data_IF_758317639477
#
_entry.id   IF_758317639477
#
_cell.length_a   1.000
_cell.length_b   1.000
_cell.length_c   1.000
_cell.angle_alpha   90.00
_cell.angle_beta   90.00
_cell.angle_gamma   90.00
#
_symmetry.space_group_name_H-M   'P 1'
#
loop_
_entity.id
_entity.type
_entity.pdbx_description
1 polymer ?
#
# COMPACT_ATOMS: atom_id res chain seq x y z
N UNK A 1 -15.34 24.49 -0.65
CA UNK A 1 -14.27 24.67 -1.64
C UNK A 1 -14.30 23.04 -1.76
N UNK A 2 -15.03 22.43 -2.69
CA UNK A 2 -14.73 20.87 -3.17
C UNK A 2 -14.14 21.06 -4.22
N UNK A 3 -12.54 20.19 -4.04
CA UNK A 3 -12.23 20.24 -5.21
C UNK A 3 -12.84 18.44 -6.41
N UNK A 4 -13.46 18.66 -7.78
CA UNK A 4 -14.08 17.85 -8.14
C UNK A 4 -12.27 16.79 -8.82
N UNK A 5 -12.42 15.68 -8.40
CA UNK A 5 -11.38 15.01 -8.44
C UNK A 5 -11.19 14.83 -10.18
N UNK A 6 -10.77 15.54 -11.42
CA UNK A 6 -10.98 15.32 -12.71
C UNK A 6 -9.88 14.47 -13.43
N UNK A 7 -9.93 12.86 -13.60
CA UNK A 7 -8.84 12.51 -14.12
C UNK A 7 -9.20 10.88 -14.04
N UNK A 8 -8.28 9.82 -14.67
CA UNK A 8 -8.91 8.31 -14.54
C UNK A 8 -8.74 8.26 -12.99
N UNK A 9 -9.31 6.91 -12.61
CA UNK A 9 -9.02 6.35 -11.53
C UNK A 9 -7.63 5.88 -11.36
N UNK A 10 -7.04 6.20 -10.06
CA UNK A 10 -5.43 4.96 -9.77
C UNK A 10 -5.48 4.35 -8.96
N UNK A 11 -5.12 3.05 -9.54
CA UNK A 11 -4.81 1.66 -8.08
C UNK A 11 -3.39 1.85 -8.01
N UNK A 12 -2.66 2.15 -6.83
CA UNK A 12 -1.14 1.99 -7.07
C UNK A 12 -1.33 0.66 -6.04
N UNK A 13 -0.36 -0.66 -6.27
CA UNK A 13 -0.23 -1.76 -5.65
C UNK A 13 1.26 -1.64 -5.06
N UNK A 14 1.36 -1.79 -3.97
CA UNK A 14 2.38 -2.05 -3.18
C UNK A 14 2.75 -3.36 -2.54
N UNK A 15 3.84 -3.96 -3.41
CA UNK A 15 4.24 -5.47 -2.66
C UNK A 15 5.12 -5.65 -2.08
N UNK A 16 4.73 -6.11 -0.48
CA UNK A 16 5.19 -5.79 0.53
C UNK A 16 5.92 -6.95 0.96
N UNK A 17 7.06 -7.68 1.39
CA UNK A 17 7.83 -8.78 2.41
C UNK A 17 8.87 -7.84 2.89
N UNK A 18 8.60 -8.41 4.24
CA UNK A 18 9.71 -7.37 5.42
C UNK A 18 10.67 -6.77 5.12
N UNK A 19 9.04 -5.46 5.27
CA UNK A 19 9.63 -4.10 4.25
C UNK A 19 9.37 -3.01 5.56
N UNK A 20 9.41 -3.62 6.80
CA UNK A 20 9.36 -2.45 8.44
C UNK A 20 10.27 -1.17 7.96
N UNK A 21 11.07 -1.48 7.41
CA UNK A 21 11.95 0.00 7.65
C UNK A 21 11.98 1.08 6.46
N UNK A 22 10.97 0.37 5.18
CA UNK A 22 10.80 1.30 4.31
C UNK A 22 9.17 1.65 3.89
N UNK A 23 8.41 0.67 4.21
CA UNK A 23 6.85 0.65 4.03
C UNK A 23 6.39 2.09 4.74
N UNK A 24 6.39 2.30 5.55
CA UNK A 24 6.34 3.57 6.72
C UNK A 24 6.53 5.29 5.48
N UNK A 25 7.72 5.13 5.20
CA UNK A 25 7.96 6.14 4.32
C UNK A 25 7.20 6.52 2.73
N UNK A 26 7.41 5.10 2.09
CA UNK A 26 6.84 4.97 1.08
C UNK A 26 5.51 5.15 1.02
N UNK A 27 4.02 4.48 1.79
CA UNK A 27 2.96 4.80 2.35
C UNK A 27 2.74 6.71 2.23
N UNK A 28 3.91 7.09 3.08
CA UNK A 28 3.43 8.36 3.48
C UNK A 28 3.71 9.69 2.24
N UNK A 29 4.77 8.94 1.27
CA UNK A 29 5.07 9.64 0.39
C UNK A 29 3.70 9.20 -0.76
N UNK A 30 3.43 7.98 -0.89
CA UNK A 30 2.21 7.88 -1.92
C UNK A 30 0.79 8.66 -1.40
N UNK A 31 0.37 8.78 -0.12
CA UNK A 31 -0.78 9.49 0.27
C UNK A 31 -0.44 10.86 -0.26
N UNK A 32 0.67 11.59 -0.06
CA UNK A 32 0.48 12.96 -0.50
C UNK A 32 1.14 13.20 -1.69
N UNK A 33 1.71 11.91 -2.83
CA UNK A 33 1.41 12.53 -3.95
C UNK A 33 0.50 12.14 -4.66
N UNK A 34 -0.67 11.05 -3.89
CA UNK A 34 -2.27 11.04 -4.54
C UNK A 34 -3.15 11.77 -3.77
N UNK A 35 -2.82 12.76 -2.86
CA UNK A 35 -3.85 13.61 -2.80
C UNK A 35 -4.58 13.98 -3.25
N UNK A 36 -4.46 14.82 -4.37
CA UNK A 36 -5.19 15.21 -5.26
C UNK A 36 -5.99 14.35 -6.49
N UNK A 37 -5.64 13.17 -6.36
CA UNK A 37 -5.70 12.26 -7.52
C UNK A 37 -7.36 11.32 -7.19
N UNK A 38 -8.12 10.74 -7.34
CA UNK A 38 -9.36 9.38 -7.20
C UNK A 38 -8.56 8.70 -7.44
N UNK A 39 -7.72 8.25 -5.83
CA UNK A 39 -6.65 7.09 -5.87
C UNK A 39 -7.16 6.14 -5.21
N UNK A 40 -7.02 4.50 -4.50
CA UNK A 40 -6.20 3.94 -3.64
C UNK A 40 -4.89 3.43 -3.63
N UNK A 41 -4.68 3.11 -3.06
CA UNK A 41 -3.59 2.58 -2.22
C UNK A 41 -3.87 0.97 -1.23
N UNK A 42 -3.18 -0.24 -2.12
CA UNK A 42 -3.21 -1.47 -1.60
C UNK A 42 -2.08 -1.92 -1.43
N UNK A 43 -2.10 -2.54 -0.25
CA UNK A 43 -0.80 -2.98 0.00
C UNK A 43 -0.86 -4.25 0.09
N UNK A 44 -0.01 -5.14 -0.78
CA UNK A 44 -0.08 -6.78 -0.85
C UNK A 44 1.08 -7.04 -0.30
N UNK A 45 0.44 -7.89 1.41
CA UNK A 45 1.82 -8.27 2.10
C UNK A 45 1.79 -9.57 2.25
N UNK A 46 3.22 -10.20 1.66
CA UNK A 46 3.53 -11.47 0.81
C UNK A 46 4.06 -12.51 2.60
N UNK A 47 2.54 -12.21 3.81
CA UNK A 47 3.41 -13.23 5.17
C UNK A 47 4.44 -12.48 5.59
N UNK A 48 4.68 -11.41 5.43
CA UNK A 48 5.82 -10.45 6.58
C UNK A 48 5.57 -11.15 7.94
N UNK A 49 7.14 -11.60 8.59
CA UNK A 49 7.21 -11.65 9.68
C UNK A 49 7.82 -10.48 10.24
N UNK A 50 7.83 -9.35 10.10
CA UNK A 50 8.50 -8.35 10.75
C UNK A 50 7.19 -7.30 10.80
N UNK A 51 7.31 -6.41 11.40
CA UNK A 51 6.26 -5.15 11.69
C UNK A 51 5.86 -4.47 10.48
N UNK A 52 6.26 -5.21 9.24
CA UNK A 52 5.61 -4.83 8.45
C UNK A 52 4.16 -4.45 8.20
N UNK A 53 3.31 -5.31 8.09
CA UNK A 53 1.68 -5.43 8.08
C UNK A 53 1.46 -4.32 9.33
N UNK A 54 1.85 -4.18 10.67
CA UNK A 54 1.27 -3.22 11.32
C UNK A 54 1.45 -2.17 11.03
N UNK A 55 2.78 -1.87 10.52
CA UNK A 55 2.97 -0.05 9.84
C UNK A 55 1.99 -0.21 9.12
N UNK A 56 1.29 -0.74 7.86
CA UNK A 56 0.69 -0.45 6.92
C UNK A 56 -0.85 -0.48 7.58
N UNK A 57 -1.10 -0.88 8.89
CA UNK A 57 -2.07 -0.77 9.22
C UNK A 57 -2.49 0.73 10.40
N UNK A 58 -1.12 1.19 9.85
CA UNK A 58 -1.47 2.72 10.84
C UNK A 58 -1.73 3.74 9.29
N UNK A 59 -2.04 3.00 8.35
CA UNK A 59 -1.97 4.27 7.45
C UNK A 59 -3.75 3.80 6.43
N UNK A 60 -4.36 5.05 5.95
CA UNK A 60 -5.52 4.75 5.95
C UNK A 60 -5.67 3.96 4.09
N UNK A 61 -4.86 2.76 4.10
CA UNK A 61 -4.48 2.02 2.97
C UNK A 61 -5.44 0.82 2.82
N UNK A 62 -5.55 -0.11 1.44
CA UNK A 62 -6.09 -1.37 1.94
C UNK A 62 -4.87 -2.06 2.05
N UNK A 63 -5.28 -3.46 2.85
CA UNK A 63 -4.19 -4.15 3.01
C UNK A 63 -4.94 -5.53 2.66
N UNK A 64 -4.30 -6.31 1.81
CA UNK A 64 -4.71 -7.70 1.37
C UNK A 64 -3.44 -8.76 1.24
N UNK A 65 -3.53 -9.87 2.18
CA UNK A 65 -2.27 -10.20 2.69
C UNK A 65 -2.60 -12.26 1.73
N UNK A 66 -1.40 -12.52 1.30
CA UNK A 66 -1.67 -13.68 1.01
C UNK A 66 -1.29 -14.78 1.54
N UNK A 67 -2.49 -15.69 1.54
CA UNK A 67 -2.90 -16.66 2.34
C UNK A 67 -2.12 -17.97 2.69
N UNK A 68 -0.94 -17.88 1.98
CA UNK A 68 -0.08 -18.89 2.21
C UNK A 68 1.45 -18.41 1.46
N UNK A 69 2.27 -18.45 2.10
CA UNK A 69 4.02 -18.37 2.37
C UNK A 69 4.32 -18.76 0.67
N UNK A 70 3.90 -20.19 0.49
CA UNK A 70 4.62 -20.66 -0.78
C UNK A 70 3.81 -20.46 -1.48
N UNK A 71 2.84 -19.24 -2.48
CA UNK A 71 2.24 -18.56 -3.02
C UNK A 71 3.06 -17.23 -3.84
N UNK A 72 4.02 -17.06 -2.87
CA UNK A 72 5.35 -16.00 -3.48
C UNK A 72 5.75 -16.16 -4.67
N UNK A 73 5.25 -15.55 -5.07
CA UNK A 73 6.05 -15.40 -7.02
C UNK A 73 7.02 -14.20 -6.96
N UNK A 74 8.05 -13.92 -7.76
CA UNK A 74 8.96 -12.84 -7.98
C UNK A 74 7.98 -12.16 -8.98
N UNK A 75 7.11 -12.59 -9.47
CA UNK A 75 6.63 -12.00 -10.95
C UNK A 75 7.09 -12.70 -12.38
#
# INVERSE_FOLDING_TARGET
MTTERSGPFLSVIVKCLNEAENLGACLRTLLAETASLDAEIIVVDSQSTDGSVDIARHHPVRIVQIAKAEDRRCG
#
